data_IF_674537539864
#
_entry.id   IF_674537539864
#
_cell.length_a   1.000
_cell.length_b   1.000
_cell.length_c   1.000
_cell.angle_alpha   90.00
_cell.angle_beta   90.00
_cell.angle_gamma   90.00
#
_symmetry.space_group_name_H-M   'P 1'
#
loop_
_entity.id
_entity.type
_entity.pdbx_description
1 polymer ?
#
# COMPACT_ATOMS: atom_id res chain seq x y z
N UNK A 1 -14.81 7.77 -28.62
CA UNK A 1 -13.91 7.94 -27.95
C UNK A 1 -13.41 6.93 -26.73
N UNK A 2 -12.19 6.46 -26.43
CA UNK A 2 -11.68 5.08 -25.38
C UNK A 2 -12.34 5.84 -23.88
N UNK A 3 -13.01 5.73 -22.87
CA UNK A 3 -13.09 5.99 -21.61
C UNK A 3 -11.70 5.90 -21.05
N UNK A 4 -11.26 6.63 -20.31
CA UNK A 4 -10.10 7.03 -19.78
C UNK A 4 -10.24 6.08 -18.71
N UNK A 5 -9.01 5.26 -18.52
CA UNK A 5 -8.53 4.36 -17.44
C UNK A 5 -7.90 5.46 -16.29
N UNK A 6 -8.26 6.02 -15.31
CA UNK A 6 -7.67 6.57 -13.61
C UNK A 6 -7.79 5.70 -12.56
N UNK A 7 -6.94 6.55 -11.46
CA UNK A 7 -6.67 6.35 -10.10
C UNK A 7 -8.51 6.74 -9.53
N UNK A 8 -8.22 6.91 -8.29
CA UNK A 8 -9.13 6.85 -7.17
C UNK A 8 -8.54 8.62 -6.97
N UNK A 9 -7.67 8.86 -7.15
CA UNK A 9 -6.13 10.06 -6.46
C UNK A 9 -7.20 11.39 -8.14
N UNK A 10 -7.41 10.64 -8.76
CA UNK A 10 -7.78 11.41 -9.97
C UNK A 10 -9.65 11.87 -10.24
N UNK A 11 -9.99 11.60 -9.43
CA UNK A 11 -11.97 11.83 -9.46
C UNK A 11 -12.07 13.06 -9.57
N UNK A 12 -11.05 13.68 -8.80
CA UNK A 12 -11.51 15.18 -9.18
C UNK A 12 -11.86 15.79 -10.29
N UNK A 13 -10.87 15.49 -11.22
CA UNK A 13 -10.34 15.88 -12.59
C UNK A 13 -11.64 15.72 -13.13
N UNK A 14 -11.86 14.42 -12.97
CA UNK A 14 -12.98 13.39 -13.87
C UNK A 14 -14.29 13.33 -13.64
N UNK A 15 -15.06 14.89 -12.88
CA UNK A 15 -16.41 15.16 -12.25
C UNK A 15 -17.37 14.80 -13.50
N UNK A 16 -18.45 13.88 -13.38
CA UNK A 16 -19.42 13.92 -14.13
C UNK A 16 -18.50 13.60 -15.51
N UNK A 17 -17.89 12.78 -15.64
CA UNK A 17 -17.26 11.73 -17.00
C UNK A 17 -17.44 10.81 -16.44
N UNK A 18 -17.75 9.48 -17.80
CA UNK A 18 -17.52 8.19 -17.80
C UNK A 18 -15.98 7.89 -17.35
N UNK A 19 -15.70 6.99 -16.74
CA UNK A 19 -14.21 6.88 -16.59
C UNK A 19 -13.93 4.78 -16.27
N UNK A 20 -12.99 4.28 -16.08
CA UNK A 20 -12.78 3.32 -16.15
C UNK A 20 -11.67 3.35 -14.71
N UNK A 21 -11.86 2.42 -13.83
CA UNK A 21 -10.96 2.17 -12.50
C UNK A 21 -10.98 0.98 -12.18
N UNK A 22 -9.46 0.14 -12.10
CA UNK A 22 -9.06 -0.73 -11.61
C UNK A 22 -8.69 -1.22 -10.20
N UNK A 23 -9.06 -2.09 -9.65
CA UNK A 23 -8.60 -2.06 -8.38
C UNK A 23 -8.95 -3.34 -7.51
N UNK A 24 -9.79 -3.64 -6.44
CA UNK A 24 -10.19 -4.83 -5.52
C UNK A 24 -11.50 -4.24 -5.17
N UNK A 25 -12.07 -5.52 -4.98
CA UNK A 25 -13.35 -5.35 -4.26
C UNK A 25 -12.59 -5.47 -2.31
N UNK A 26 -13.12 -4.03 -2.00
CA UNK A 26 -12.23 -4.02 -0.44
C UNK A 26 -13.66 -4.58 0.66
N UNK A 27 -14.64 -4.30 0.21
CA UNK A 27 -15.95 -4.69 0.93
C UNK A 27 -17.13 -4.21 -0.10
N UNK A 28 -18.35 -4.60 0.39
CA UNK A 28 -19.53 -4.55 -0.14
C UNK A 28 -20.63 -4.39 0.89
N UNK A 29 -21.69 -3.93 0.49
CA UNK A 29 -22.96 -3.82 1.15
C UNK A 29 -24.38 -3.72 -0.07
N UNK A 30 -25.46 -4.73 0.29
CA UNK A 30 -27.18 -4.32 0.14
C UNK A 30 -28.07 -3.23 0.62
N UNK A 31 -28.26 -2.29 0.04
CA UNK A 31 -29.44 -2.03 0.85
C UNK A 31 -30.31 -1.94 -0.27
N UNK A 32 -31.63 -2.42 -0.57
CA UNK A 32 -32.69 -2.99 -1.10
C UNK A 32 -32.19 -2.75 -2.57
N UNK A 33 -32.96 -2.07 -3.61
CA UNK A 33 -32.42 -2.41 -5.09
C UNK A 33 -30.78 -1.77 -4.92
N UNK A 34 -30.04 -1.70 -4.29
CA UNK A 34 -28.70 -0.89 -4.13
C UNK A 34 -27.63 -1.58 -3.75
N UNK A 35 -26.68 -1.47 -4.61
CA UNK A 35 -25.57 -2.72 -4.39
C UNK A 35 -24.14 -1.69 -4.40
N UNK A 36 -23.51 -1.59 -2.71
CA UNK A 36 -22.44 -0.58 -2.88
C UNK A 36 -21.43 -1.25 -3.00
N UNK A 37 -20.16 -1.23 -3.47
CA UNK A 37 -19.03 -1.95 -3.97
C UNK A 37 -18.07 -0.91 -3.21
N UNK A 38 -16.98 -1.16 -2.03
CA UNK A 38 -15.79 -0.27 -1.94
C UNK A 38 -15.26 -0.84 -2.67
N UNK A 39 -14.41 0.05 -3.75
CA UNK A 39 -13.00 -0.49 -4.84
C UNK A 39 -12.13 0.28 -3.68
N UNK A 40 -11.02 -0.77 -3.81
CA UNK A 40 -9.71 -0.36 -3.66
C UNK A 40 -8.58 0.01 -4.57
N UNK A 41 -7.78 1.09 -4.96
CA UNK A 41 -6.43 0.82 -5.55
C UNK A 41 -5.49 1.03 -4.41
N UNK A 42 -4.53 1.78 -5.07
CA UNK A 42 -2.81 1.90 -4.51
C UNK A 42 -3.33 3.46 -4.07
N UNK A 43 -4.03 4.23 -4.23
CA UNK A 43 -4.29 5.30 -3.81
C UNK A 43 -5.75 5.85 -2.85
N UNK A 44 -6.26 5.13 -2.74
CA UNK A 44 -7.75 4.98 -2.19
C UNK A 44 -8.58 4.35 -2.13
N UNK A 45 -9.80 4.70 -1.65
CA UNK A 45 -11.20 3.82 -1.34
C UNK A 45 -12.06 4.46 -1.92
N UNK A 46 -13.35 3.90 -3.14
CA UNK A 46 -14.32 4.63 -3.60
C UNK A 46 -15.61 4.25 -3.13
N UNK A 47 -16.43 4.58 -3.11
CA UNK A 47 -18.10 3.74 -3.08
C UNK A 47 -18.41 3.77 -4.46
N UNK A 48 -18.60 2.45 -4.90
CA UNK A 48 -19.08 2.04 -6.59
C UNK A 48 -20.44 1.82 -5.92
N UNK A 49 -21.48 2.57 -6.73
CA UNK A 49 -23.29 1.96 -6.78
C UNK A 49 -23.58 1.39 -7.68
N UNK A 50 -23.76 0.09 -7.49
CA UNK A 50 -25.41 -0.23 -9.01
C UNK A 50 -26.52 -0.39 -7.98
N UNK A 51 -27.12 0.53 -9.13
CA UNK A 51 -28.56 0.32 -8.61
C UNK A 51 -29.48 -0.56 -10.34
N UNK A 52 -29.92 -1.49 -9.35
CA UNK A 52 -30.74 -2.45 -10.25
C UNK A 52 -32.07 -1.96 -11.15
N UNK A 53 -32.43 -1.07 -11.25
CA UNK A 53 -33.44 -0.66 -12.17
C UNK A 53 -32.54 -0.18 -13.20
N UNK A 54 -31.19 0.48 -13.27
CA UNK A 54 -30.79 1.01 -13.99
C UNK A 54 -29.34 0.50 -14.87
N UNK A 55 -29.30 -1.02 -14.36
CA UNK A 55 -28.57 -1.49 -15.26
C UNK A 55 -28.90 -3.29 -15.69
N UNK A 56 -28.74 -3.93 -16.83
CA UNK A 56 -29.21 -5.03 -16.96
C UNK A 56 -29.12 -5.96 -16.05
N UNK A 57 -29.47 -7.33 -16.32
CA UNK A 57 -29.89 -8.49 -15.46
C UNK A 57 -28.18 -8.84 -14.95
N UNK A 58 -27.39 -8.88 -15.79
CA UNK A 58 -25.81 -9.40 -16.57
C UNK A 58 -25.03 -8.97 -15.54
N UNK A 59 -25.22 -7.37 -15.65
CA UNK A 59 -24.29 -6.18 -14.46
C UNK A 59 -24.55 -6.82 -13.12
N UNK A 60 -25.65 -6.74 -12.97
CA UNK A 60 -26.27 -6.99 -11.58
C UNK A 60 -25.80 -8.19 -10.86
N UNK A 61 -25.82 -9.26 -11.88
CA UNK A 61 -25.53 -10.70 -11.02
C UNK A 61 -24.10 -10.85 -10.85
N UNK A 62 -23.49 -9.97 -11.74
CA UNK A 62 -21.95 -9.79 -11.75
C UNK A 62 -21.82 -9.26 -10.12
N UNK A 63 -22.20 -8.09 -10.02
CA UNK A 63 -22.01 -7.35 -8.88
C UNK A 63 -22.62 -8.24 -7.92
N UNK A 64 -23.48 -9.00 -7.67
CA UNK A 64 -24.20 -9.91 -6.43
C UNK A 64 -22.99 -11.52 -6.23
N UNK A 65 -22.13 -11.42 -7.40
CA UNK A 65 -20.94 -12.34 -7.35
C UNK A 65 -19.57 -12.33 -6.96
N UNK A 66 -19.61 -10.74 -6.58
CA UNK A 66 -18.22 -10.47 -6.02
C UNK A 66 -18.24 -10.39 -4.42
N UNK A 67 -16.79 -11.31 -4.52
CA UNK A 67 -16.28 -11.66 -2.88
C UNK A 67 -15.24 -10.74 -2.99
N UNK A 68 -14.66 -10.42 -1.68
CA UNK A 68 -13.53 -8.94 -0.90
C UNK A 68 -12.33 -9.83 -1.63
N UNK A 69 -11.74 -8.76 -1.94
CA UNK A 69 -10.46 -8.61 -2.41
C UNK A 69 -10.22 -9.36 -4.07
N UNK A 70 -11.96 -9.83 -5.02
CA UNK A 70 -11.92 -9.85 -5.97
C UNK A 70 -10.80 -8.48 -7.18
N UNK A 71 -10.41 -9.15 -7.92
CA UNK A 71 -9.67 -7.89 -8.64
C UNK A 71 -10.55 -7.51 -9.80
N UNK A 72 -10.85 -6.29 -10.42
CA UNK A 72 -11.70 -6.24 -11.50
C UNK A 72 -11.56 -4.62 -11.82
N UNK A 73 -11.86 -4.38 -13.47
CA UNK A 73 -12.15 -3.18 -13.86
C UNK A 73 -13.63 -3.00 -13.72
N UNK A 74 -14.00 -1.85 -13.46
CA UNK A 74 -15.15 -1.35 -12.65
C UNK A 74 -15.40 0.31 -13.68
N UNK A 75 -16.29 0.33 -14.81
CA UNK A 75 -16.57 1.78 -15.50
C UNK A 75 -17.77 1.85 -15.19
N UNK A 76 -17.91 3.38 -14.87
CA UNK A 76 -18.92 4.29 -14.58
C UNK A 76 -18.58 6.15 -15.14
N UNK A 77 -19.99 6.78 -14.62
CA UNK A 77 -19.93 8.01 -14.03
C UNK A 77 -19.51 8.56 -12.67
N UNK A 78 -18.70 9.55 -12.83
CA UNK A 78 -18.08 9.70 -11.53
C UNK A 78 -18.96 10.94 -10.80
N UNK A 79 -19.34 10.74 -9.87
CA UNK A 79 -20.39 11.83 -9.00
C UNK A 79 -20.27 12.39 -8.02
N UNK A 80 -20.55 13.62 -7.98
CA UNK A 80 -19.89 14.21 -6.51
C UNK A 80 -21.37 13.91 -5.68
N UNK A 81 -20.67 13.37 -4.54
CA UNK A 81 -21.59 13.24 -3.35
C UNK A 81 -21.48 13.39 -1.87
N UNK A 82 -21.49 14.19 -0.87
CA UNK A 82 -20.53 14.68 0.34
C UNK A 82 -20.90 13.65 1.16
N UNK A 83 -21.80 12.76 1.15
CA UNK A 83 -22.24 11.63 2.15
C UNK A 83 -21.26 10.58 1.70
N UNK A 84 -20.48 10.47 0.26
CA UNK A 84 -19.45 9.48 -0.14
C UNK A 84 -18.25 10.09 0.83
N UNK A 85 -17.84 9.04 0.86
CA UNK A 85 -16.08 8.89 1.56
C UNK A 85 -15.38 9.72 0.35
N UNK A 86 -14.45 10.62 0.56
CA UNK A 86 -14.23 11.59 -0.14
C UNK A 86 -14.90 12.34 -1.59
N UNK A 87 -15.88 12.74 -0.95
CA UNK A 87 -16.77 13.42 -1.82
C UNK A 87 -17.11 12.96 -2.96
N UNK A 88 -16.76 11.68 -3.69
CA UNK A 88 -17.47 11.40 -4.95
C UNK A 88 -17.68 9.84 -4.58
N UNK A 89 -18.77 9.80 -5.65
CA UNK A 89 -18.84 8.44 -5.94
C UNK A 89 -19.24 7.82 -7.52
N UNK A 90 -18.86 5.97 -7.69
CA UNK A 90 -19.20 5.97 -8.97
C UNK A 90 -20.42 5.06 -9.46
N UNK A 91 -21.25 5.85 -10.05
CA UNK A 91 -22.24 5.35 -10.89
C UNK A 91 -21.91 4.40 -11.91
N UNK A 92 -22.15 2.88 -11.44
CA UNK A 92 -21.25 1.83 -12.07
C UNK A 92 -22.47 1.58 -13.60
N UNK A 93 -21.80 1.71 -14.66
CA UNK A 93 -22.02 1.07 -15.65
C UNK A 93 -21.52 -0.39 -16.50
N UNK A 94 -20.70 -0.64 -16.13
CA UNK A 94 -19.74 -1.72 -16.33
C UNK A 94 -19.05 -2.38 -15.40
N UNK A 95 -19.02 -3.87 -15.66
CA UNK A 95 -17.77 -4.59 -13.91
C UNK A 95 -17.28 -5.85 -15.21
N UNK A 96 -16.16 -6.04 -15.03
CA UNK A 96 -15.06 -7.00 -15.67
C UNK A 96 -14.53 -7.94 -14.40
N UNK A 97 -14.40 -9.18 -14.08
CA UNK A 97 -13.81 -9.91 -13.26
C UNK A 97 -12.99 -9.95 -13.95
N UNK A 98 -11.60 -9.60 -13.55
CA UNK A 98 -10.41 -10.04 -14.09
C UNK A 98 -10.06 -11.92 -13.16
N UNK A 99 -10.09 -11.91 -12.15
CA UNK A 99 -10.31 -12.98 -11.22
C UNK A 99 -11.05 -12.38 -10.11
N UNK A 100 -12.08 -13.49 -9.89
CA UNK A 100 -12.40 -13.78 -8.70
C UNK A 100 -11.66 -14.32 -7.74
N UNK A 101 -11.62 -13.43 -6.50
CA UNK A 101 -10.96 -14.03 -5.21
C UNK A 101 -11.41 -15.09 -4.31
N UNK A 102 -10.61 -16.22 -4.01
CA UNK A 102 -11.38 -17.54 -2.69
C UNK A 102 -11.65 -16.21 -1.30
N UNK A 103 -12.33 -17.04 -0.99
CA UNK A 103 -12.11 -16.87 0.68
C UNK A 103 -10.90 -16.02 1.42
N UNK A 104 -11.56 -14.68 1.71
CA UNK A 104 -10.66 -13.71 2.35
C UNK A 104 -10.46 -14.09 3.74
N UNK A 105 -8.75 -14.32 4.51
CA UNK A 105 -9.19 -15.04 5.53
C UNK A 105 -9.20 -14.04 6.77
N UNK A 106 -8.65 -12.65 6.63
CA UNK A 106 -9.20 -11.36 7.10
C UNK A 106 -10.51 -10.74 6.77
N UNK A 107 -11.13 -10.93 8.32
CA UNK A 107 -12.63 -11.18 7.71
C UNK A 107 -12.83 -9.19 8.85
N UNK A 108 -13.81 -8.96 9.10
CA UNK A 108 -14.24 -7.86 9.98
C UNK A 108 -14.44 -8.75 11.38
N UNK A 109 -14.35 -9.53 11.74
CA UNK A 109 -14.18 -9.68 13.52
C UNK A 109 -12.35 -9.37 13.50
N UNK A 110 -12.12 -9.37 14.78
CA UNK A 110 -11.22 -8.75 15.37
C UNK A 110 -9.72 -10.43 15.72
N UNK A 111 -8.49 -10.19 15.07
CA UNK A 111 -7.92 -11.03 14.46
C UNK A 111 -6.36 -10.72 15.86
N UNK A 112 -6.21 -11.97 16.45
CA UNK A 112 -5.12 -11.49 17.41
C UNK A 112 -3.69 -11.27 16.37
N UNK A 113 -2.74 -10.87 17.14
CA UNK A 113 -1.30 -10.54 16.70
C UNK A 113 -1.08 -11.46 15.80
N UNK A 114 -0.70 -13.19 16.55
CA UNK A 114 -0.01 -14.39 15.83
C UNK A 114 -0.62 -14.56 14.07
N UNK A 115 -2.13 -14.54 14.24
CA UNK A 115 -2.93 -14.63 13.30
C UNK A 115 -2.51 -13.63 12.04
N UNK A 116 -2.80 -12.01 12.37
CA UNK A 116 -1.97 -11.37 11.51
C UNK A 116 -0.90 -11.12 10.80
N UNK A 117 0.49 -11.54 11.81
CA UNK A 117 1.43 -11.61 10.99
C UNK A 117 1.98 -12.99 10.40
N UNK A 118 1.33 -13.89 10.53
CA UNK A 118 0.94 -15.25 9.65
C UNK A 118 0.63 -15.09 8.33
N UNK A 119 -0.11 -13.60 8.43
CA UNK A 119 -1.09 -12.86 7.35
C UNK A 119 -0.60 -11.95 6.59
N UNK A 120 0.85 -11.76 7.00
CA UNK A 120 0.87 -9.88 6.89
C UNK A 120 1.35 -9.25 5.13
N UNK A 121 1.25 -10.51 4.16
CA UNK A 121 0.89 -10.02 3.23
C UNK A 121 -0.37 -9.41 2.56
N UNK A 122 -1.35 -10.18 3.11
CA UNK A 122 -2.77 -10.27 3.11
C UNK A 122 -3.22 -8.56 4.46
N UNK A 123 -2.85 -8.47 5.35
CA UNK A 123 -2.77 -7.60 6.04
C UNK A 123 -1.79 -6.41 5.94
N UNK A 124 -1.55 -6.07 4.76
CA UNK A 124 -1.03 -4.46 4.45
C UNK A 124 -1.99 -4.22 3.26
N UNK A 125 -3.22 -5.03 3.24
CA UNK A 125 -4.27 -4.37 2.44
C UNK A 125 -5.29 -3.61 3.22
N UNK A 126 -5.47 -3.26 4.61
CA UNK A 126 -5.82 -3.28 5.57
C UNK A 126 -5.60 -1.56 5.87
N UNK A 127 -6.87 -0.79 6.02
CA UNK A 127 -6.38 0.53 5.83
C UNK A 127 -5.57 1.28 6.95
N UNK A 128 -5.43 0.51 8.06
CA UNK A 128 -4.51 1.10 9.12
C UNK A 128 -3.22 0.27 8.88
N UNK A 129 -3.01 -0.41 8.02
CA UNK A 129 -1.13 -0.38 7.66
C UNK A 129 -1.20 0.22 6.49
N UNK A 130 -1.63 0.16 5.53
CA UNK A 130 -1.96 1.09 4.24
C UNK A 130 -1.35 2.79 5.03
N UNK A 131 -2.09 2.91 5.74
CA UNK A 131 -1.81 4.46 6.42
C UNK A 131 0.15 4.56 6.64
N UNK A 132 0.06 3.29 7.78
CA UNK A 132 0.97 3.50 8.69
C UNK A 132 2.78 3.06 7.33
N UNK A 133 2.04 2.40 6.58
CA UNK A 133 3.44 2.67 5.63
C UNK A 133 3.22 3.50 4.65
N UNK A 134 2.54 4.25 4.23
CA UNK A 134 2.07 5.88 3.72
C UNK A 134 3.04 6.69 4.80
N UNK A 135 2.57 6.88 5.70
CA UNK A 135 3.58 7.72 7.15
C UNK A 135 4.76 7.23 6.83
N UNK A 136 5.03 6.23 7.32
CA UNK A 136 6.84 5.81 7.24
C UNK A 136 7.56 6.04 6.26
N UNK A 137 6.60 5.79 4.28
CA UNK A 137 7.31 6.90 3.20
C UNK A 137 7.79 8.04 3.61
N UNK A 138 6.77 8.68 4.16
CA UNK A 138 7.10 10.72 4.07
C UNK A 138 8.02 10.83 5.35
N UNK A 139 7.86 9.90 5.84
CA UNK A 139 9.40 10.08 7.29
C UNK A 139 10.34 9.44 6.32
N UNK A 140 10.96 8.72 6.15
CA UNK A 140 11.96 8.78 5.54
C UNK A 140 12.44 9.48 4.15
N UNK A 141 11.31 9.97 3.75
CA UNK A 141 11.73 11.13 2.79
C UNK A 141 12.32 12.33 3.60
N UNK A 142 11.45 12.90 4.57
CA UNK A 142 11.68 14.35 5.61
C UNK A 142 12.84 13.62 6.07
N UNK A 143 13.54 12.74 6.90
CA UNK A 143 14.70 12.54 7.54
C UNK A 143 15.90 13.02 6.69
N UNK A 144 16.04 12.22 5.14
CA UNK A 144 16.97 12.68 3.89
C UNK A 144 17.06 13.61 3.79
N UNK A 145 15.55 14.58 3.36
CA UNK A 145 15.73 15.86 3.12
C UNK A 145 16.20 16.83 4.21
N UNK A 146 15.97 16.46 5.10
CA UNK A 146 16.11 16.91 6.10
C UNK A 146 17.89 17.44 6.36
N UNK A 147 18.52 16.17 6.23
CA UNK A 147 20.06 16.08 6.52
C UNK A 147 20.70 16.58 5.12
N UNK A 148 19.81 16.29 3.51
CA UNK A 148 20.52 16.43 2.67
C UNK A 148 20.29 18.10 2.62
N UNK A 149 19.65 19.44 2.97
CA UNK A 149 19.59 20.62 2.92
C UNK A 149 20.53 21.05 3.53
N UNK A 150 21.06 20.65 4.75
CA UNK A 150 21.84 21.19 5.81
C UNK A 150 23.73 20.52 5.17
N UNK A 151 23.81 19.67 3.60
CA UNK A 151 24.72 19.70 3.10
C UNK A 151 25.27 18.22 3.94
N UNK A 152 24.75 17.69 4.28
CA UNK A 152 25.33 16.11 4.57
C UNK A 152 24.90 15.03 3.20
N UNK A 153 26.14 14.34 3.07
CA UNK A 153 26.16 13.19 2.50
C UNK A 153 25.24 12.02 2.84
N UNK A 154 24.85 11.55 2.06
CA UNK A 154 24.30 10.23 2.41
C UNK A 154 25.50 8.95 2.36
N UNK A 155 25.59 8.18 3.30
CA UNK A 155 26.49 7.00 2.92
C UNK A 155 26.05 5.47 3.23
N UNK A 156 25.73 5.16 2.57
CA UNK A 156 25.38 3.14 2.64
C UNK A 156 26.24 2.36 2.85
N UNK A 157 26.22 2.40 4.53
CA UNK A 157 27.05 1.11 5.08
C UNK A 157 26.90 -0.01 4.46
N UNK A 158 27.63 -1.02 4.65
CA UNK A 158 27.51 -2.63 4.12
C UNK A 158 26.44 -3.33 5.42
N UNK A 159 25.76 -4.40 4.76
CA UNK A 159 25.46 -4.90 5.81
C UNK A 159 26.15 -6.28 6.29
N UNK A 160 26.50 -6.70 6.07
CA UNK A 160 27.77 -7.35 6.24
C UNK A 160 29.09 -6.89 6.84
N UNK A 161 29.76 -7.02 7.68
CA UNK A 161 31.09 -6.74 8.37
C UNK A 161 31.77 -7.92 8.85
N UNK A 162 33.00 -7.72 9.15
CA UNK A 162 33.97 -8.83 9.59
C UNK A 162 33.96 -8.17 10.96
N UNK A 163 34.01 -7.02 11.59
CA UNK A 163 33.84 -7.08 12.94
C UNK A 163 32.50 -6.11 13.32
N UNK A 164 32.55 -6.39 14.71
CA UNK A 164 31.50 -5.54 15.73
C UNK A 164 31.82 -4.12 16.09
N UNK A 165 30.85 -3.22 16.10
CA UNK A 165 31.14 -1.32 16.24
C UNK A 165 31.73 -1.35 17.66
N UNK A 166 30.74 -2.28 18.54
CA UNK A 166 31.07 -2.18 20.10
C UNK A 166 30.94 -3.71 20.58
N UNK A 167 31.27 -3.45 21.81
CA UNK A 167 32.07 -4.93 22.12
C UNK A 167 30.76 -5.75 22.89
N UNK A 168 29.74 -5.73 21.80
CA UNK A 168 28.68 -7.04 21.87
C UNK A 168 28.54 -7.92 21.68
N UNK A 169 28.59 -9.12 22.80
CA UNK A 169 28.34 -11.03 22.41
C UNK A 169 27.36 -11.32 21.47
N UNK A 170 26.49 -10.73 20.93
CA UNK A 170 25.04 -11.18 20.30
C UNK A 170 25.33 -10.35 19.13
N UNK A 171 26.13 -10.76 18.07
CA UNK A 171 25.78 -10.56 16.43
C UNK A 171 25.11 -11.53 15.78
N UNK A 172 24.12 -11.00 14.59
CA UNK A 172 23.87 -12.27 14.12
C UNK A 172 24.81 -12.73 12.95
N UNK A 173 25.53 -13.56 12.95
CA UNK A 173 26.77 -14.53 12.42
C UNK A 173 26.27 -15.15 11.33
N UNK A 174 27.11 -15.14 10.22
CA UNK A 174 26.66 -15.98 8.69
C UNK A 174 28.20 -16.32 7.98
N UNK A 175 28.33 -17.37 7.61
CA UNK A 175 29.39 -17.83 6.71
C UNK A 175 28.80 -17.04 5.30
N UNK A 176 30.62 -16.41 4.59
CA UNK A 176 30.37 -15.74 3.77
C UNK A 176 32.07 -16.25 2.97
N UNK A 177 31.57 -16.79 1.85
CA UNK A 177 33.18 -17.09 1.17
C UNK A 177 34.20 -17.63 1.85
N UNK A 178 34.16 -18.61 3.13
CA UNK A 178 34.93 -19.34 3.87
C UNK A 178 35.51 -18.45 5.17
N UNK A 179 34.50 -17.11 5.15
CA UNK A 179 35.18 -15.95 6.34
C UNK A 179 34.02 -16.34 6.57
N UNK A 180 34.02 -15.49 8.37
CA UNK A 180 32.73 -15.41 9.56
C UNK A 180 32.75 -13.75 9.24
N UNK A 181 31.08 -13.62 8.66
CA UNK A 181 30.72 -12.42 8.62
C UNK A 181 29.51 -11.88 9.51
N UNK A 182 29.55 -10.67 10.15
CA UNK A 182 28.24 -10.18 10.73
C UNK A 182 27.40 -9.56 10.25
N UNK A 183 25.85 -9.60 10.69
CA UNK A 183 24.83 -8.21 10.17
C UNK A 183 25.45 -7.20 10.93
N UNK A 184 25.26 -6.00 9.88
CA UNK A 184 25.48 -4.70 10.41
C UNK A 184 25.04 -4.15 11.74
N UNK A 185 25.17 -3.75 12.94
CA UNK A 185 24.25 -3.31 13.86
C UNK A 185 24.58 -1.60 13.97
N UNK A 186 25.33 -0.88 13.59
CA UNK A 186 25.11 0.30 13.09
C UNK A 186 26.11 0.63 11.75
N UNK A 187 26.26 2.04 11.23
CA UNK A 187 26.91 2.47 10.24
C UNK A 187 28.38 3.09 10.87
N UNK A 188 28.06 2.87 11.88
CA UNK A 188 30.17 3.65 12.46
C UNK A 188 31.17 3.55 11.95
N UNK A 189 31.40 2.31 11.83
CA UNK A 189 32.63 2.01 10.97
C UNK A 189 33.10 2.76 9.78
N UNK A 190 32.11 2.61 9.15
CA UNK A 190 31.41 3.08 7.97
C UNK A 190 32.09 4.33 7.24
N UNK A 191 30.95 5.17 8.65
CA UNK A 191 31.08 6.80 8.54
C UNK A 191 32.10 7.82 8.87
N UNK A 192 32.75 6.81 9.83
CA UNK A 192 34.13 7.66 10.65
C UNK A 192 35.63 8.01 9.45
N UNK A 193 35.20 6.80 8.46
CA UNK A 193 36.45 7.04 7.04
C UNK A 193 35.66 8.43 6.57
N UNK A 194 34.56 8.10 5.94
CA UNK A 194 33.73 9.23 5.45
C UNK A 194 33.86 10.19 5.86
N UNK A 195 33.81 10.64 7.08
CA UNK A 195 33.50 11.58 7.55
C UNK A 195 34.64 12.53 7.70
N UNK A 196 36.06 11.62 7.68
CA UNK A 196 37.07 12.38 6.75
C UNK A 196 37.09 12.81 5.69
N UNK A 197 36.61 11.93 4.67
CA UNK A 197 37.10 12.42 3.61
C UNK A 197 35.73 13.49 2.64
N UNK A 198 34.86 13.39 3.48
CA UNK A 198 33.63 14.11 3.14
C UNK A 198 32.87 15.53 4.23
N UNK A 199 33.64 15.13 5.48
CA UNK A 199 32.95 16.41 6.64
C UNK A 199 31.44 15.64 7.19
N UNK A 200 30.74 16.32 6.62
CA UNK A 200 29.57 15.85 7.07
C UNK A 200 28.86 14.85 6.07
N UNK A 201 28.63 13.80 7.01
CA UNK A 201 27.73 12.40 5.92
C UNK A 201 26.56 11.88 7.34
N UNK A 202 25.84 11.57 6.89
CA UNK A 202 24.76 10.35 7.86
C UNK A 202 24.74 9.10 6.74
N UNK A 203 24.10 7.72 7.55
CA UNK A 203 23.49 7.10 6.96
C UNK A 203 22.20 7.03 7.76
N UNK A 204 21.27 6.03 6.58
CA UNK A 204 19.74 5.50 6.96
C UNK A 204 19.74 4.51 6.14
N UNK A 205 19.40 3.24 7.11
CA UNK A 205 19.35 1.80 6.43
C UNK A 205 19.14 0.83 7.98
N UNK A 206 19.44 -0.08 7.55
CA UNK A 206 18.74 -1.32 7.79
C UNK A 206 19.91 -1.31 9.07
N UNK A 207 19.60 -1.84 10.03
CA UNK A 207 20.55 -2.32 10.97
C UNK A 207 20.11 -3.81 12.14
N UNK A 208 20.78 -4.52 12.90
CA UNK A 208 20.55 -5.59 13.03
C UNK A 208 20.97 -5.33 14.91
N UNK A 209 20.01 -6.16 15.28
CA UNK A 209 20.53 -5.74 16.93
C UNK A 209 19.46 -7.39 17.62
#
# INVERSE_FOLDING_TARGET
>A
MSRPVITIAELADHAEQEVTLKGWVYNWRKKGKLRFIILRDGFGYLQCVVFRPEVDEALWETAVSLTQETSLEITGVVAVDDRAPGGFELKVSGIEILQLAPEFPIGKKEHGPDFLLNHRHLWLRSKRQHAIMRVRSELEFAIRDFFQSRSYTLIDSPILTPAACEGTSTLFETEYFGDTAFLSQSGQLYLEPATAALGKVYCFGPTFR
#
